data_IF_829643506528
#
_entry.id   IF_829643506528
#
_cell.length_a   1.000
_cell.length_b   1.000
_cell.length_c   1.000
_cell.angle_alpha   90.00
_cell.angle_beta   90.00
_cell.angle_gamma   90.00
#
_symmetry.space_group_name_H-M   'P 1'
#
loop_
_entity.id
_entity.type
_entity.pdbx_description
1 polymer ?
#
# COMPACT_ATOMS: atom_id res chain seq x y z
N UNK A 1 11.17 -65.81 -7.09
CA UNK A 1 10.41 -65.02 -8.48
C UNK A 1 9.49 -63.99 -7.85
N UNK A 2 10.36 -63.01 -7.48
CA UNK A 2 10.65 -61.60 -7.91
C UNK A 2 9.27 -61.20 -8.82
N UNK A 3 8.59 -60.16 -7.82
CA UNK A 3 8.06 -59.05 -8.35
C UNK A 3 8.52 -58.30 -8.92
N UNK A 4 8.35 -58.34 -10.32
CA UNK A 4 8.85 -57.11 -11.42
C UNK A 4 8.01 -56.23 -11.61
N UNK A 5 7.47 -55.41 -11.42
CA UNK A 5 6.09 -54.85 -12.38
C UNK A 5 5.76 -53.41 -11.46
N UNK A 6 6.41 -52.58 -11.23
CA UNK A 6 6.30 -51.14 -11.44
C UNK A 6 6.93 -50.25 -10.68
N UNK A 7 8.35 -49.91 -11.59
CA UNK A 7 9.06 -49.09 -11.18
C UNK A 7 8.46 -47.89 -12.05
N UNK A 8 8.53 -46.22 -11.58
CA UNK A 8 8.44 -45.57 -12.36
C UNK A 8 6.98 -44.80 -12.38
N UNK A 9 6.56 -44.09 -11.44
CA UNK A 9 5.63 -42.76 -11.29
C UNK A 9 5.88 -41.57 -10.24
N UNK A 10 7.43 -41.68 -10.64
CA UNK A 10 8.03 -40.43 -10.18
C UNK A 10 7.90 -39.59 -11.28
N UNK A 11 6.63 -38.57 -11.11
CA UNK A 11 5.88 -37.50 -11.89
C UNK A 11 6.91 -36.89 -11.67
N UNK A 12 7.74 -36.50 -12.47
CA UNK A 12 8.97 -35.85 -13.65
C UNK A 12 8.00 -33.91 -13.26
N UNK A 13 8.07 -33.34 -11.79
CA UNK A 13 8.23 -32.12 -11.48
C UNK A 13 9.72 -31.57 -11.89
N UNK A 14 9.66 -31.37 -13.67
CA UNK A 14 10.17 -30.80 -14.18
C UNK A 14 9.79 -29.21 -13.15
N UNK A 15 10.82 -28.34 -13.03
CA UNK A 15 10.81 -26.93 -12.74
C UNK A 15 9.72 -26.08 -13.81
N UNK A 16 8.97 -26.30 -14.61
CA UNK A 16 8.09 -25.61 -15.22
C UNK A 16 8.53 -24.17 -14.48
N UNK A 17 9.02 -22.89 -15.60
CA UNK A 17 9.51 -21.89 -15.09
C UNK A 17 8.08 -21.15 -15.48
N UNK A 18 7.12 -20.52 -14.29
CA UNK A 18 6.22 -20.53 -14.23
C UNK A 18 5.42 -19.45 -15.34
N UNK A 19 4.59 -19.36 -15.93
CA UNK A 19 4.28 -18.54 -17.51
C UNK A 19 2.60 -18.56 -17.38
N UNK A 20 2.59 -17.47 -18.13
CA UNK A 20 0.79 -16.59 -18.31
C UNK A 20 0.78 -15.34 -17.80
N UNK A 21 -0.53 -15.11 -18.11
CA UNK A 21 -0.61 -13.50 -17.90
C UNK A 21 -1.35 -13.83 -16.39
N UNK A 22 -1.05 -11.97 -15.56
CA UNK A 22 -1.33 -11.82 -14.15
C UNK A 22 -2.30 -10.82 -14.86
N UNK A 23 -3.21 -10.61 -14.10
CA UNK A 23 -4.02 -9.36 -14.06
C UNK A 23 -4.44 -8.93 -12.61
N UNK A 24 -3.75 -8.13 -12.85
CA UNK A 24 -4.19 -7.06 -10.95
C UNK A 24 -4.59 -5.74 -11.40
N UNK A 25 -5.74 -5.68 -9.78
CA UNK A 25 -6.11 -4.39 -10.10
C UNK A 25 -5.65 -3.53 -8.49
N UNK A 26 -5.43 -2.27 -9.14
CA UNK A 26 -4.76 -1.72 -7.76
C UNK A 26 -4.94 -0.80 -7.51
N UNK A 27 -4.94 0.51 -6.92
CA UNK A 27 -4.73 2.06 -6.85
C UNK A 27 -3.59 2.55 -7.20
N UNK A 28 -3.18 3.44 -7.66
CA UNK A 28 -1.74 4.22 -8.21
C UNK A 28 -0.72 4.26 -7.16
N UNK A 29 -1.16 4.05 -5.83
CA UNK A 29 -0.45 4.47 -4.14
C UNK A 29 0.09 3.23 -4.11
N UNK A 30 -0.99 2.12 -4.13
CA UNK A 30 -0.54 0.42 -4.03
C UNK A 30 0.44 0.20 -5.02
N UNK A 31 0.28 0.54 -6.05
CA UNK A 31 1.12 -0.18 -7.46
C UNK A 31 2.45 0.79 -6.78
N UNK A 32 2.61 2.12 -6.62
CA UNK A 32 3.80 2.28 -6.20
C UNK A 32 4.49 1.79 -5.15
N UNK A 33 4.03 1.53 -4.30
CA UNK A 33 4.40 1.17 -3.14
C UNK A 33 4.42 -0.63 -2.71
N UNK A 34 3.76 -1.22 -3.31
CA UNK A 34 4.21 -2.84 -3.24
C UNK A 34 4.44 -3.58 -4.08
N UNK A 35 4.30 -3.15 -5.44
CA UNK A 35 4.38 -3.43 -7.09
C UNK A 35 5.50 -2.96 -7.73
N UNK A 36 5.95 -1.74 -7.36
CA UNK A 36 7.12 -1.31 -8.38
C UNK A 36 8.31 -1.57 -7.62
N UNK A 37 8.96 -1.77 -6.12
CA UNK A 37 9.76 -2.35 -6.20
C UNK A 37 10.12 -3.57 -6.64
N UNK A 38 9.53 -4.55 -6.52
CA UNK A 38 9.79 -5.91 -7.11
C UNK A 38 9.66 -6.09 -8.75
N UNK A 39 9.13 -5.54 -9.33
CA UNK A 39 8.59 -5.54 -11.36
C UNK A 39 9.60 -6.11 -11.75
N UNK A 40 10.99 -5.19 -11.67
CA UNK A 40 12.21 -5.60 -12.38
C UNK A 40 12.65 -6.98 -11.96
N UNK A 41 13.17 -7.01 -10.33
CA UNK A 41 13.75 -8.28 -10.06
C UNK A 41 12.59 -9.51 -10.75
N UNK A 42 11.40 -9.21 -10.15
CA UNK A 42 10.83 -10.38 -10.93
C UNK A 42 10.59 -10.61 -12.19
N UNK A 43 10.38 -9.82 -13.05
CA UNK A 43 10.26 -9.70 -14.22
C UNK A 43 11.30 -10.54 -14.95
N UNK A 44 12.34 -10.08 -14.43
CA UNK A 44 13.83 -11.13 -15.01
C UNK A 44 14.06 -12.40 -14.61
N UNK A 45 13.21 -12.63 -13.14
CA UNK A 45 13.41 -13.82 -12.72
C UNK A 45 12.44 -14.73 -13.58
N UNK A 46 10.91 -14.32 -13.95
CA UNK A 46 10.36 -15.13 -14.28
C UNK A 46 9.62 -14.10 -15.83
N UNK A 47 10.67 -14.27 -17.35
CA UNK A 47 10.25 -13.83 -18.09
C UNK A 47 8.89 -14.80 -18.92
N UNK A 48 8.99 -15.84 -18.85
CA UNK A 48 7.44 -16.02 -19.43
C UNK A 48 6.14 -15.65 -18.59
N UNK A 49 6.13 -14.75 -17.62
CA UNK A 49 5.17 -14.18 -16.80
C UNK A 49 4.94 -12.87 -17.84
N UNK A 50 3.63 -12.63 -18.18
CA UNK A 50 3.09 -11.14 -18.07
C UNK A 50 2.52 -10.69 -17.50
N UNK A 51 2.96 -9.46 -17.00
CA UNK A 51 2.14 -8.76 -15.64
C UNK A 51 0.88 -7.59 -16.57
N UNK A 52 -0.34 -7.86 -16.22
CA UNK A 52 -1.33 -6.38 -16.69
C UNK A 52 -1.99 -6.07 -15.45
N UNK A 53 -1.35 -4.73 -15.21
CA UNK A 53 -1.25 -3.90 -13.83
C UNK A 53 -2.59 -2.99 -14.30
N UNK A 54 -3.58 -2.45 -13.71
CA UNK A 54 -5.04 -2.14 -14.13
C UNK A 54 -4.92 -1.05 -12.66
N UNK A 55 -4.42 0.83 -13.04
CA UNK A 55 -4.86 1.34 -11.50
C UNK A 55 -6.45 1.99 -11.68
N UNK A 56 -6.91 1.63 -10.93
CA UNK A 56 -8.78 1.73 -10.69
C UNK A 56 -8.53 1.91 -9.58
N UNK A 57 -9.34 3.11 -8.84
CA UNK A 57 -9.98 3.51 -7.68
C UNK A 57 -11.24 3.27 -6.95
N UNK A 58 -11.96 2.05 -8.11
CA UNK A 58 -13.07 1.60 -7.92
C UNK A 58 -12.98 0.37 -7.00
N UNK A 59 -14.35 0.40 -5.75
CA UNK A 59 -14.41 -1.46 -5.57
C UNK A 59 -14.45 -2.01 -7.18
N UNK A 60 -13.54 -2.46 -7.97
CA UNK A 60 -13.91 -3.41 -9.42
C UNK A 60 -14.01 -4.57 -8.45
N UNK A 61 -15.12 -5.77 -9.02
CA UNK A 61 -15.60 -6.86 -8.85
C UNK A 61 -14.33 -7.69 -9.94
N UNK A 62 -13.44 -8.01 -9.36
CA UNK A 62 -12.05 -8.32 -9.78
C UNK A 62 -12.52 -9.97 -10.61
N UNK A 63 -13.65 -10.31 -10.23
CA UNK A 63 -13.67 -11.67 -10.94
C UNK A 63 -14.74 -11.28 -12.23
N UNK A 64 -15.69 -10.73 -11.96
CA UNK A 64 -16.45 -10.06 -13.05
C UNK A 64 -15.90 -9.43 -13.76
N UNK A 65 -14.56 -8.41 -13.63
CA UNK A 65 -14.13 -7.63 -14.14
C UNK A 65 -12.62 -8.45 -15.32
N UNK A 66 -12.68 -9.94 -14.88
CA UNK A 66 -11.28 -10.63 -15.31
C UNK A 66 -10.30 -10.33 -14.76
N UNK A 67 -9.84 -9.89 -13.79
CA UNK A 67 -8.60 -10.19 -12.90
C UNK A 67 -8.49 -10.71 -11.89
N UNK A 68 -7.14 -11.30 -11.99
CA UNK A 68 -6.67 -12.61 -11.04
C UNK A 68 -6.73 -12.32 -9.69
N UNK A 69 -5.97 -10.80 -9.12
CA UNK A 69 -5.88 -10.65 -8.16
C UNK A 69 -6.35 -9.33 -7.50
N UNK A 70 -6.58 -8.69 -6.89
CA UNK A 70 -6.57 -7.12 -6.34
C UNK A 70 -5.84 -6.74 -5.01
N UNK A 71 -5.29 -5.39 -4.90
CA UNK A 71 -4.55 -5.13 -3.70
C UNK A 71 -4.92 -4.19 -3.32
N UNK A 72 -5.47 -4.13 -2.21
CA UNK A 72 -6.52 -2.91 -1.60
C UNK A 72 -6.44 -2.76 0.18
N UNK A 73 -6.52 -1.94 0.58
CA UNK A 73 -6.24 -2.14 2.66
C UNK A 73 -7.49 -3.19 2.98
N UNK A 74 -6.34 -3.92 3.76
CA UNK A 74 -7.42 -5.12 4.35
C UNK A 74 -8.67 -5.03 5.22
N UNK A 75 -9.26 -4.08 5.38
CA UNK A 75 -10.31 -3.45 5.92
C UNK A 75 -11.51 -3.29 4.68
N UNK A 76 -11.16 -2.98 3.68
CA UNK A 76 -11.97 -3.32 1.97
C UNK A 76 -11.99 -4.64 1.11
N UNK A 77 -10.91 -5.82 1.84
CA UNK A 77 -10.95 -7.07 1.10
C UNK A 77 -12.72 -7.67 1.54
N UNK A 78 -13.45 -7.67 0.24
CA UNK A 78 -14.19 -9.17 1.12
C UNK A 78 -13.88 -10.38 1.39
N UNK A 79 -15.17 -10.27 2.16
CA UNK A 79 -14.87 -11.23 3.48
C UNK A 79 -14.79 -12.85 2.86
N UNK A 80 -15.21 -13.69 1.37
CA UNK A 80 -15.31 -14.76 0.98
C UNK A 80 -14.14 -14.65 0.04
N UNK A 81 -13.06 -13.72 0.29
CA UNK A 81 -11.83 -13.66 -0.66
C UNK A 81 -11.06 -14.10 0.19
N UNK A 82 -9.28 -14.66 -0.16
CA UNK A 82 -8.20 -15.10 0.27
C UNK A 82 -7.87 -13.77 0.49
N UNK A 83 -7.49 -13.44 1.36
CA UNK A 83 -6.24 -11.81 1.82
C UNK A 83 -4.94 -12.28 2.33
N UNK A 84 -3.89 -12.07 1.51
CA UNK A 84 -2.23 -11.83 1.64
C UNK A 84 -1.93 -10.39 2.57
N UNK A 85 -1.47 -10.46 3.40
CA UNK A 85 -0.97 -9.40 4.14
C UNK A 85 0.33 -8.98 3.11
N UNK A 86 0.24 -7.94 2.62
CA UNK A 86 1.57 -7.43 1.83
C UNK A 86 2.62 -6.07 2.40
N UNK A 87 2.49 -5.65 3.31
CA UNK A 87 3.01 -5.10 4.40
C UNK A 87 2.86 -4.80 5.90
N UNK A 88 3.84 -4.37 6.55
CA UNK A 88 3.60 -4.04 8.24
C UNK A 88 2.49 -2.99 7.78
N UNK A 89 1.97 -2.73 8.98
CA UNK A 89 1.10 -1.51 9.89
C UNK A 89 1.56 -0.17 9.09
N UNK A 90 0.59 0.37 8.38
CA UNK A 90 0.71 1.71 7.72
C UNK A 90 -0.04 2.65 8.69
N UNK A 91 0.59 3.90 8.80
CA UNK A 91 0.22 5.48 9.50
C UNK A 91 -0.26 6.26 8.30
N UNK A 92 -1.26 7.00 8.34
CA UNK A 92 -0.96 8.00 8.29
C UNK A 92 -0.91 9.59 8.95
N UNK A 93 0.03 10.32 8.17
CA UNK A 93 0.89 12.03 8.93
C UNK A 93 0.49 12.81 8.65
N UNK A 94 -0.23 13.96 9.36
CA UNK A 94 -0.79 15.00 9.56
C UNK A 94 1.14 15.51 9.36
N UNK A 95 1.59 16.40 8.17
CA UNK A 95 2.79 17.34 8.30
C UNK A 95 2.52 18.22 7.42
N UNK A 96 3.44 19.26 8.01
CA UNK A 96 4.02 20.50 7.22
C UNK A 96 5.52 20.88 7.50
N UNK A 97 6.06 21.98 7.14
CA UNK A 97 7.18 22.50 7.31
C UNK A 97 7.12 22.88 8.41
N UNK A 98 8.31 23.27 9.24
CA UNK A 98 8.63 23.76 10.59
C UNK A 98 8.21 25.48 10.27
N UNK A 99 8.68 26.17 8.81
CA UNK A 99 8.78 27.48 8.64
C UNK A 99 6.76 27.83 8.46
N UNK A 100 5.80 26.96 8.28
CA UNK A 100 4.61 27.01 8.10
C UNK A 100 4.01 27.13 10.17
N UNK A 101 4.51 25.92 10.57
CA UNK A 101 4.42 26.24 12.05
C UNK A 101 5.18 26.72 12.92
N UNK A 102 5.71 27.73 12.42
CA UNK A 102 6.51 28.80 13.21
C UNK A 102 5.46 30.32 12.83
N UNK A 103 4.68 30.09 11.76
CA UNK A 103 3.76 31.09 11.18
C UNK A 103 2.34 30.76 11.74
N UNK A 104 1.68 29.66 11.38
CA UNK A 104 0.36 29.32 11.88
C UNK A 104 0.26 28.96 13.02
N UNK A 105 0.90 28.48 13.77
CA UNK A 105 1.20 27.67 15.08
C UNK A 105 0.97 26.51 14.51
N UNK A 106 1.02 25.19 15.59
CA UNK A 106 0.65 23.75 15.47
C UNK A 106 -0.66 23.24 15.67
N UNK A 107 -1.17 22.57 15.48
CA UNK A 107 -3.22 21.94 15.82
C UNK A 107 -2.35 20.66 16.90
N UNK A 108 -3.33 20.68 18.28
CA UNK A 108 -2.99 20.12 19.14
C UNK A 108 -4.00 19.17 19.23
N UNK A 109 -5.59 19.29 18.32
CA UNK A 109 -6.37 18.33 18.28
C UNK A 109 -6.80 18.39 16.68
N UNK A 110 -7.98 17.65 16.27
CA UNK A 110 -7.45 17.22 14.97
C UNK A 110 -8.65 18.52 14.41
N UNK A 111 -9.79 19.05 15.35
CA UNK A 111 -10.87 20.40 15.11
C UNK A 111 -9.83 21.37 14.99
N UNK A 112 -8.32 21.78 15.29
CA UNK A 112 -7.82 23.04 15.06
C UNK A 112 -7.31 22.87 13.38
N UNK A 113 -7.77 21.60 12.96
CA UNK A 113 -7.20 21.96 11.37
C UNK A 113 -8.53 22.54 10.51
N UNK A 114 -9.72 22.94 10.77
CA UNK A 114 -10.11 24.31 10.46
C UNK A 114 -9.55 25.74 10.32
N UNK A 115 -8.66 25.88 10.93
CA UNK A 115 -7.99 27.07 11.03
C UNK A 115 -6.46 27.07 10.64
N UNK A 116 -6.41 25.95 9.79
CA UNK A 116 -5.29 26.18 9.19
C UNK A 116 -5.77 25.59 7.42
N UNK A 117 -4.18 26.25 6.84
CA UNK A 117 -4.37 25.59 5.18
C UNK A 117 -3.82 24.55 5.26
N UNK A 118 -4.82 23.76 4.87
CA UNK A 118 -4.96 22.14 4.48
C UNK A 118 -4.67 21.83 3.31
N UNK A 119 -3.98 21.03 2.35
CA UNK A 119 -3.74 20.86 1.33
C UNK A 119 -4.62 18.93 1.21
N UNK A 120 -5.71 19.27 0.59
CA UNK A 120 -6.62 18.53 0.06
C UNK A 120 -5.90 17.41 -1.19
N UNK A 121 -7.08 16.34 -0.44
CA UNK A 121 -6.69 15.01 -1.78
C UNK A 121 -7.93 14.76 -1.95
N UNK A 122 -8.46 15.08 -3.69
CA UNK A 122 -9.24 14.18 -4.53
C UNK A 122 -9.04 12.90 -5.08
N UNK A 123 -9.81 11.85 -4.56
CA UNK A 123 -9.99 10.84 -5.30
C UNK A 123 -10.62 11.25 -7.32
N UNK A 124 -10.36 9.63 -7.66
CA UNK A 124 -10.75 9.71 -9.49
C UNK A 124 -12.44 9.59 -9.23
N UNK A 125 -12.70 9.55 -8.50
CA UNK A 125 -14.63 9.73 -8.11
C UNK A 125 -15.29 11.34 -8.05
N UNK A 126 -14.13 12.26 -8.01
CA UNK A 126 -14.13 13.14 -8.01
C UNK A 126 -14.39 13.55 -6.55
N UNK A 127 -14.24 12.64 -5.22
CA UNK A 127 -14.97 13.25 -3.83
C UNK A 127 -13.28 13.86 -3.46
N UNK A 128 -13.81 13.97 -2.50
CA UNK A 128 -12.28 15.28 -1.74
C UNK A 128 -12.41 14.04 -0.13
N UNK A 129 -11.35 13.46 0.05
CA UNK A 129 -10.82 12.87 1.09
C UNK A 129 -11.26 13.69 2.47
N UNK A 130 -11.91 12.86 3.10
CA UNK A 130 -12.33 13.40 4.71
C UNK A 130 -11.23 12.98 5.15
N UNK A 131 -10.45 13.48 5.99
CA UNK A 131 -9.27 13.09 6.94
C UNK A 131 -9.96 12.41 8.34
N UNK A 132 -9.53 11.41 8.37
CA UNK A 132 -10.05 10.65 9.34
C UNK A 132 -8.85 10.24 10.53
N UNK A 133 -8.94 10.90 11.81
CA UNK A 133 -8.36 10.88 12.95
C UNK A 133 -8.92 10.00 13.54
N UNK A 134 -7.95 8.96 14.47
CA UNK A 134 -8.78 8.05 15.77
C UNK A 134 -8.03 8.26 16.80
N UNK A 135 -8.21 7.78 17.72
CA UNK A 135 -7.32 8.03 19.23
C UNK A 135 -8.25 7.44 20.51
N UNK A 136 -8.24 6.23 21.02
CA UNK A 136 -8.47 6.13 22.01
C UNK A 136 -10.09 4.97 21.88
N UNK A 137 -10.21 4.35 20.54
CA UNK A 137 -11.82 4.53 19.93
C UNK A 137 -12.79 5.26 18.92
N UNK A 138 -12.35 6.61 19.79
CA UNK A 138 -12.72 7.62 19.11
C UNK A 138 -12.23 7.77 17.80
N UNK A 139 -13.07 7.69 16.66
CA UNK A 139 -13.07 8.05 15.16
C UNK A 139 -13.72 9.53 14.82
N UNK A 140 -12.71 10.69 13.99
CA UNK A 140 -12.81 11.73 13.82
C UNK A 140 -12.73 11.84 12.17
N UNK A 141 -13.65 12.58 11.74
CA UNK A 141 -13.81 12.77 10.26
C UNK A 141 -13.17 13.95 10.29
N UNK A 142 -12.54 14.88 9.47
CA UNK A 142 -12.54 16.20 9.37
C UNK A 142 -12.32 16.76 7.84
N UNK A 143 -13.60 17.36 7.69
CA UNK A 143 -13.63 17.57 5.96
C UNK A 143 -12.99 19.44 6.27
N UNK A 144 -11.91 19.38 5.91
CA UNK A 144 -10.93 20.39 5.67
C UNK A 144 -10.95 21.23 4.90
N UNK A 145 -10.87 22.59 4.80
CA UNK A 145 -10.29 23.63 3.73
C UNK A 145 -8.95 23.95 3.32
N UNK A 146 -8.68 24.54 2.64
CA UNK A 146 -7.59 25.81 2.19
C UNK A 146 -7.10 25.58 0.56
N UNK A 147 -5.62 26.04 0.84
CA UNK A 147 -5.75 26.86 -0.83
C UNK A 147 -5.41 25.75 -2.21
N UNK A 148 -5.07 24.25 -1.64
CA UNK A 148 -4.40 23.66 -2.71
C UNK A 148 -5.28 21.91 -2.25
N UNK A 149 -6.39 21.94 -4.00
CA UNK A 149 -6.29 20.23 -3.80
C UNK A 149 -6.36 19.45 -5.03
N UNK A 150 -5.17 18.75 -4.74
CA UNK A 150 -4.63 17.36 -5.42
C UNK A 150 -5.12 15.77 -5.65
N UNK A 151 -4.25 15.25 -7.14
CA UNK A 151 -5.28 14.31 -6.85
C UNK A 151 -3.61 13.19 -7.02
N UNK A 152 -2.20 13.74 -6.35
CA UNK A 152 -1.23 13.49 -6.37
C UNK A 152 -0.77 13.63 -5.05
N UNK A 153 -0.49 12.01 -4.27
CA UNK A 153 -0.11 12.29 -3.27
C UNK A 153 1.80 13.23 -2.68
N UNK A 154 2.54 12.15 -3.63
CA UNK A 154 3.73 12.93 -3.76
C UNK A 154 3.67 13.94 -3.56
N UNK A 155 2.96 14.91 -4.75
CA UNK A 155 3.11 16.11 -5.11
C UNK A 155 2.45 17.27 -3.92
N UNK A 156 1.42 16.40 -2.69
CA UNK A 156 1.54 17.12 -1.19
C UNK A 156 2.50 17.40 -0.08
N UNK A 157 2.87 16.13 -0.57
CA UNK A 157 4.44 15.83 0.60
C UNK A 157 5.15 17.40 0.18
N UNK A 158 5.38 17.84 -1.35
CA UNK A 158 6.27 18.75 -1.92
C UNK A 158 5.80 19.95 -1.41
N UNK A 159 4.23 19.97 -1.91
CA UNK A 159 3.14 21.42 -1.41
C UNK A 159 3.54 21.86 0.25
N UNK A 160 3.77 20.64 1.08
CA UNK A 160 4.03 20.70 2.72
C UNK A 160 5.34 21.25 2.55
N UNK A 161 6.31 21.04 2.26
CA UNK A 161 7.85 21.30 2.10
C UNK A 161 8.12 22.47 1.51
N UNK A 162 7.58 22.95 0.98
CA UNK A 162 7.29 24.62 0.40
C UNK A 162 6.46 25.41 1.26
N UNK A 163 6.05 24.84 2.20
CA UNK A 163 4.94 25.34 3.54
C UNK A 163 4.04 25.69 3.37
N UNK A 164 3.12 25.64 2.04
CA UNK A 164 1.94 25.79 1.61
C UNK A 164 0.89 25.48 2.98
N UNK A 165 0.93 24.47 3.61
CA UNK A 165 -0.02 24.17 4.09
C UNK A 165 0.02 22.72 4.66
N UNK A 166 -0.74 22.31 5.95
CA UNK A 166 -0.50 21.32 6.28
C UNK A 166 -0.88 19.70 4.77
N UNK A 167 -0.58 18.89 5.00
CA UNK A 167 -0.57 17.73 4.13
C UNK A 167 -1.00 16.55 5.09
N UNK A 168 -1.92 15.35 4.67
CA UNK A 168 -1.99 14.10 5.17
C UNK A 168 -2.13 13.44 4.12
N UNK A 169 -1.34 12.50 4.52
CA UNK A 169 -0.66 11.48 3.30
C UNK A 169 -0.09 10.13 4.33
N UNK A 170 -0.02 9.05 3.63
CA UNK A 170 0.63 7.76 3.80
C UNK A 170 2.35 8.29 4.72
N UNK A 171 2.52 7.92 5.97
CA UNK A 171 3.57 8.45 5.88
C UNK A 171 4.96 7.97 5.36
N UNK A 172 4.77 6.55 4.84
CA UNK A 172 6.21 6.68 4.14
C UNK A 172 6.50 7.19 2.65
N UNK A 173 5.74 7.97 2.08
CA UNK A 173 5.58 9.17 1.54
C UNK A 173 6.35 10.58 1.98
N UNK A 174 6.94 10.75 3.44
CA UNK A 174 7.17 11.47 3.89
C UNK A 174 8.65 11.41 4.54
N UNK A 175 8.75 10.05 5.10
CA UNK A 175 9.72 9.71 5.87
C UNK A 175 11.07 10.54 5.91
N UNK A 176 11.72 10.53 4.52
CA UNK A 176 13.29 10.90 4.54
C UNK A 176 12.83 12.74 4.41
N UNK A 177 11.95 13.43 4.66
CA UNK A 177 11.64 14.42 4.89
C UNK A 177 11.60 14.85 6.53
N UNK A 178 10.88 13.99 7.05
CA UNK A 178 10.55 13.85 8.62
C UNK A 178 11.92 13.19 9.13
N UNK A 179 12.49 12.57 8.57
CA UNK A 179 14.05 12.24 9.17
C UNK A 179 14.87 13.56 9.29
N UNK A 180 14.99 14.27 7.59
CA UNK A 180 15.68 15.50 7.82
C UNK A 180 15.39 16.32 8.46
N UNK A 181 14.17 16.88 9.04
CA UNK A 181 14.00 17.59 9.95
C UNK A 181 13.35 18.88 8.72
N UNK A 182 12.91 18.43 7.66
CA UNK A 182 12.18 19.35 6.90
C UNK A 182 10.78 19.30 6.85
N UNK A 183 10.19 18.20 7.07
CA UNK A 183 8.60 18.10 7.20
C UNK A 183 8.48 17.98 9.14
N UNK A 184 7.81 18.68 9.20
CA UNK A 184 7.07 17.91 10.95
C UNK A 184 5.69 17.45 10.96
N UNK A 185 6.01 16.38 12.13
CA UNK A 185 4.42 15.28 12.12
C UNK A 185 3.75 16.65 13.27
N UNK A 186 2.46 16.50 13.28
CA UNK A 186 1.13 16.79 14.38
C UNK A 186 0.88 15.79 14.40
N UNK A 187 -0.33 15.71 15.26
CA UNK A 187 -1.83 15.47 15.95
C UNK A 187 -1.12 13.61 15.94
N UNK A 188 0.12 13.18 16.00
CA UNK A 188 0.54 11.72 16.09
C UNK A 188 -0.62 10.75 16.79
N UNK A 189 -0.67 11.01 17.82
CA UNK A 189 -1.97 10.54 18.88
C UNK A 189 -3.13 10.04 18.28
N UNK A 190 -3.39 10.71 17.16
CA UNK A 190 -4.47 10.73 16.78
C UNK A 190 -4.53 10.06 15.36
N UNK A 191 -3.39 9.55 14.81
CA UNK A 191 -3.08 8.51 13.84
C UNK A 191 -2.54 7.19 14.11
N UNK A 192 -3.45 6.44 14.48
CA UNK A 192 -2.80 4.94 14.61
C UNK A 192 -2.73 3.91 13.14
N UNK A 193 -1.98 3.22 13.57
CA UNK A 193 -1.54 2.04 12.32
C UNK A 193 -2.69 1.41 11.91
N UNK A 194 -3.17 1.10 10.90
CA UNK A 194 -4.02 0.25 10.28
C UNK A 194 -3.38 -1.07 9.67
N UNK A 195 -3.87 -2.25 9.26
CA UNK A 195 -3.04 -3.33 8.83
C UNK A 195 -2.51 -3.06 7.43
N UNK A 196 -2.76 -2.20 6.85
CA UNK A 196 -1.94 -1.91 5.60
C UNK A 196 -2.57 -2.79 4.11
N UNK A 197 -2.03 -2.83 3.00
CA UNK A 197 -2.44 -3.52 1.79
C UNK A 197 -1.94 -5.15 1.85
N UNK A 198 -3.31 -5.68 1.56
CA UNK A 198 -3.29 -7.16 1.52
C UNK A 198 -3.80 -7.07 -0.31
N UNK A 199 -2.95 -7.97 -0.99
CA UNK A 199 -2.89 -8.41 -1.99
C UNK A 199 -4.49 -9.81 -2.05
N UNK A 200 -5.29 -9.64 -2.87
CA UNK A 200 -6.35 -10.84 -2.41
C UNK A 200 -7.00 -11.36 -3.70
N UNK A 201 -7.54 -12.69 -3.46
CA UNK A 201 -8.83 -13.30 -4.78
C UNK A 201 -9.04 -14.31 -4.33
N UNK A 202 -9.98 -14.68 -5.50
CA UNK A 202 -11.16 -15.77 -4.98
C UNK A 202 -10.51 -16.98 -4.70
N UNK A 203 -10.77 -17.31 -3.77
CA UNK A 203 -10.58 -19.07 -2.93
C UNK A 203 -11.21 -19.66 -3.57
N UNK A 204 -11.71 -20.22 -4.46
CA UNK A 204 -12.81 -20.48 -5.43
C UNK A 204 -12.50 -20.75 -6.46
N UNK A 205 -11.54 -20.31 -6.67
CA UNK A 205 -10.63 -20.12 -8.46
C UNK A 205 -9.39 -21.13 -8.50
N UNK A 206 -9.22 -21.73 -9.43
CA UNK A 206 -7.38 -22.21 -9.44
C UNK A 206 -6.20 -20.87 -9.42
N UNK A 207 -5.09 -20.83 -8.61
CA UNK A 207 -4.17 -20.02 -8.50
C UNK A 207 -3.33 -20.52 -9.35
N UNK A 208 -3.18 -19.95 -10.52
CA UNK A 208 -2.09 -20.23 -11.80
C UNK A 208 -0.66 -20.02 -11.18
N UNK A 209 0.24 -20.99 -11.47
CA UNK A 209 1.82 -21.08 -11.21
C UNK A 209 2.14 -19.30 -11.19
N UNK A 210 2.06 -18.30 -11.99
CA UNK A 210 2.01 -17.26 -11.90
C UNK A 210 1.70 -16.27 -11.01
N UNK A 211 0.61 -16.31 -10.69
CA UNK A 211 0.38 -15.61 -9.73
C UNK A 211 0.69 -16.05 -8.32
N UNK A 212 0.39 -17.53 -7.96
CA UNK A 212 1.35 -17.80 -7.00
C UNK A 212 2.79 -17.08 -7.04
N UNK A 213 3.73 -17.43 -7.96
CA UNK A 213 4.82 -16.63 -7.98
C UNK A 213 5.32 -15.14 -7.59
N UNK A 214 3.91 -14.24 -8.14
CA UNK A 214 3.99 -12.97 -7.90
C UNK A 214 3.46 -12.80 -6.08
N UNK A 215 2.74 -13.61 -5.85
CA UNK A 215 2.24 -13.45 -3.98
C UNK A 215 3.63 -14.28 -3.54
N UNK A 216 4.53 -14.83 -3.68
CA UNK A 216 5.46 -15.35 -2.85
C UNK A 216 6.56 -14.55 -2.88
N UNK A 217 6.29 -13.57 -4.11
CA UNK A 217 7.91 -12.26 -4.44
C UNK A 217 7.26 -11.09 -3.60
N UNK A 218 5.93 -10.92 -3.65
CA UNK A 218 5.54 -9.27 -2.72
C UNK A 218 5.50 -10.13 -1.27
N UNK A 219 5.22 -10.97 -0.97
CA UNK A 219 5.34 -11.94 0.55
C UNK A 219 7.03 -11.68 1.42
N UNK A 220 7.49 -12.19 0.02
CA UNK A 220 9.01 -12.13 1.09
C UNK A 220 9.78 -10.88 0.75
N UNK A 221 9.12 -9.44 -0.18
CA UNK A 221 9.64 -8.55 -0.12
C UNK A 221 8.95 -7.48 1.34
N UNK A 222 7.82 -7.97 1.36
CA UNK A 222 7.03 -7.34 2.29
C UNK A 222 7.33 -8.04 3.82
N UNK A 223 8.29 -8.91 3.95
CA UNK A 223 9.20 -9.23 5.39
C UNK A 223 10.11 -8.30 5.57
N UNK A 224 9.88 -7.31 6.83
CA UNK A 224 11.13 -7.01 7.07
C UNK A 224 12.76 -8.27 7.34
N UNK A 225 13.57 -7.76 6.45
CA UNK A 225 14.61 -8.29 6.31
C UNK A 225 15.01 -8.68 7.97
N UNK A 226 15.46 -9.44 7.91
CA UNK A 226 15.00 -9.91 9.74
C UNK A 226 16.51 -9.33 9.95
N UNK A 227 16.28 -8.74 10.79
CA UNK A 227 17.33 -7.54 11.40
C UNK A 227 18.80 -8.86 12.11
N UNK A 228 19.56 -8.45 11.33
CA UNK A 228 21.09 -9.63 10.97
C UNK A 228 21.23 -9.76 12.52
N UNK A 229 21.47 -10.96 13.30
CA UNK A 229 21.82 -11.71 14.26
C UNK A 229 23.28 -10.65 15.23
N UNK A 230 22.52 -10.64 16.30
CA UNK A 230 23.74 -10.77 17.36
C UNK A 230 25.30 -10.46 17.41
N UNK A 231 26.20 -9.88 17.67
CA UNK A 231 27.09 -9.66 17.75
C UNK A 231 27.24 -8.84 19.34
N UNK A 232 26.83 -8.92 20.50
CA UNK A 232 27.92 -10.00 21.58
C UNK A 232 29.19 -9.33 21.10
N UNK A 233 29.21 -8.36 22.43
CA UNK A 233 30.25 -8.28 22.92
C UNK A 233 29.89 -7.44 24.34
#
# INVERSE_FOLDING_TARGET
MEAIGDALQELDTHDQTPTGTVRINASEGAIRLVLKPILAGFLARYPGIHLDIVSDGRLSDIVGDGFDAGIRLAEAVPKDMVAVSLMGPVRFAAIASPDYFKRRGRPAVPQDLYHHDCIRFRFDSGAIYRWEFARKGLIEKINVTGPLTLSDQPMMVEAALDGIGIAFVPDHLAMDALRDGRLERVLEEWCPAYPGLCLYYSGHRHVSPALRALIDELTRHARPEAQGKTANT
#
